data_IF_243739461983
#
_entry.id   IF_243739461983
#
_cell.length_a   1.000
_cell.length_b   1.000
_cell.length_c   1.000
_cell.angle_alpha   90.00
_cell.angle_beta   90.00
_cell.angle_gamma   90.00
#
_symmetry.space_group_name_H-M   'P 1'
#
loop_
_entity.id
_entity.type
_entity.pdbx_description
1 polymer ?
#
# COMPACT_ATOMS: atom_id res chain seq x y z
N UNK A 1 -31.37 87.98 38.11
CA UNK A 1 -30.24 87.50 38.61
C UNK A 1 -30.06 86.85 37.19
N UNK A 2 -29.11 88.03 36.22
CA UNK A 2 -28.20 87.34 35.39
C UNK A 2 -27.55 86.21 34.88
N UNK A 3 -28.28 86.01 33.31
CA UNK A 3 -27.44 86.49 32.36
C UNK A 3 -26.86 85.21 32.22
N UNK A 4 -26.39 84.83 30.65
CA UNK A 4 -26.44 85.08 29.27
C UNK A 4 -26.24 84.30 28.14
N UNK A 5 -26.76 85.13 27.20
CA UNK A 5 -26.28 83.96 25.57
C UNK A 5 -24.77 83.88 25.38
N UNK A 6 -24.60 83.28 24.62
CA UNK A 6 -23.50 82.97 23.44
C UNK A 6 -22.86 82.26 22.15
N UNK A 7 -23.57 82.39 20.91
CA UNK A 7 -23.51 81.45 19.98
C UNK A 7 -21.97 82.19 19.64
N UNK A 8 -20.73 81.58 19.12
CA UNK A 8 -19.56 81.91 18.01
C UNK A 8 -18.49 80.69 17.86
N UNK A 9 -18.66 80.54 16.55
CA UNK A 9 -17.85 79.85 15.88
C UNK A 9 -16.50 80.43 15.32
N UNK A 10 -15.36 79.82 15.65
CA UNK A 10 -13.96 80.23 14.53
C UNK A 10 -12.97 79.08 14.42
N UNK A 11 -12.65 79.14 12.73
CA UNK A 11 -11.85 78.14 12.65
C UNK A 11 -10.19 78.69 13.18
N UNK A 12 -9.53 77.53 13.21
CA UNK A 12 -7.94 77.76 12.85
C UNK A 12 -7.36 76.38 12.22
N UNK A 13 -6.74 76.65 11.16
CA UNK A 13 -6.01 76.38 10.40
C UNK A 13 -5.04 75.57 10.34
N UNK A 14 -4.38 74.66 10.26
CA UNK A 14 -3.31 73.86 10.13
C UNK A 14 -1.90 74.20 10.87
N UNK A 15 -1.24 73.48 11.37
CA UNK A 15 0.01 72.58 9.98
C UNK A 15 0.30 71.20 11.40
N UNK A 16 0.46 70.22 10.67
CA UNK A 16 1.60 68.52 10.43
C UNK A 16 2.55 69.40 11.26
N UNK A 17 2.40 67.46 12.26
CA UNK A 17 3.25 66.67 12.18
C UNK A 17 2.60 65.44 13.08
N UNK A 18 2.28 64.11 12.21
CA UNK A 18 3.19 63.54 11.35
C UNK A 18 3.05 61.74 12.16
N UNK A 19 1.89 61.26 12.28
CA UNK A 19 1.89 60.20 12.81
C UNK A 19 1.54 59.29 11.68
N UNK A 20 1.91 59.23 10.94
CA UNK A 20 1.63 58.00 9.93
C UNK A 20 0.90 56.63 10.21
N UNK A 21 -0.14 56.56 10.71
CA UNK A 21 -1.30 55.81 10.57
C UNK A 21 -1.15 54.26 9.45
N UNK A 22 -0.64 53.49 10.39
CA UNK A 22 -0.59 52.19 9.74
C UNK A 22 -2.08 52.51 8.75
N UNK A 23 -1.31 52.26 6.88
CA UNK A 23 -2.36 51.75 5.87
C UNK A 23 -1.87 50.00 5.71
N UNK A 24 -3.25 49.98 6.27
CA UNK A 24 -3.74 48.29 5.36
C UNK A 24 -4.97 48.65 6.39
N UNK A 25 -6.10 49.26 5.38
CA UNK A 25 -7.57 48.89 5.57
C UNK A 25 -8.22 47.62 5.86
N UNK A 26 -8.64 47.09 6.79
CA UNK A 26 -9.17 46.12 6.55
C UNK A 26 -10.21 45.81 6.06
N UNK A 27 -10.56 45.13 4.99
CA UNK A 27 -11.38 44.65 4.45
C UNK A 27 -12.52 43.94 4.94
N UNK A 28 -14.09 44.20 5.00
CA UNK A 28 -14.99 43.70 5.67
C UNK A 28 -15.86 43.06 4.42
N UNK A 29 -15.89 41.76 4.57
CA UNK A 29 -16.27 41.10 3.09
C UNK A 29 -18.21 41.35 3.75
N UNK A 30 -19.09 41.83 2.59
CA UNK A 30 -19.99 42.26 1.88
C UNK A 30 -19.99 43.61 2.07
N UNK A 31 -19.06 44.68 3.05
CA UNK A 31 -18.83 46.33 2.63
C UNK A 31 -18.39 46.71 0.99
N UNK A 32 -19.53 46.12 0.41
CA UNK A 32 -18.97 46.77 -1.07
C UNK A 32 -18.97 48.06 -1.29
N UNK A 33 -19.16 48.91 -0.65
CA UNK A 33 -19.32 49.90 -1.39
C UNK A 33 -17.60 50.79 0.27
N UNK A 34 -17.68 49.76 1.24
CA UNK A 34 -16.61 50.66 2.07
C UNK A 34 -16.31 51.34 2.84
N UNK A 35 -17.94 51.81 3.16
CA UNK A 35 -18.23 52.32 4.31
C UNK A 35 -17.89 51.87 5.59
N UNK A 36 -17.55 50.56 6.12
CA UNK A 36 -17.18 50.52 7.65
C UNK A 36 -18.62 49.42 8.06
N UNK A 37 -19.44 48.96 7.22
CA UNK A 37 -20.37 48.09 7.50
C UNK A 37 -21.13 47.78 6.48
N UNK A 38 -21.34 46.47 6.87
CA UNK A 38 -22.31 45.34 5.84
C UNK A 38 -24.05 45.69 5.76
N UNK A 39 -24.69 46.67 4.97
CA UNK A 39 -25.89 46.75 4.96
C UNK A 39 -26.75 47.22 3.38
N UNK A 40 -27.91 47.52 3.52
CA UNK A 40 -28.31 48.11 2.51
C UNK A 40 -27.99 48.29 1.05
N UNK A 41 -27.04 49.01 1.81
CA UNK A 41 -26.03 49.96 0.51
C UNK A 41 -25.12 48.86 0.05
N UNK A 42 -24.75 48.25 0.28
CA UNK A 42 -23.74 46.97 -0.09
C UNK A 42 -24.45 46.55 -1.34
N UNK A 43 -25.59 45.64 -1.10
CA UNK A 43 -26.26 45.38 -2.31
C UNK A 43 -26.95 46.12 -3.31
N UNK A 44 -27.09 47.43 -2.78
CA UNK A 44 -27.30 49.09 -4.29
C UNK A 44 -26.11 49.17 -4.59
N UNK A 45 -24.74 49.21 -4.06
CA UNK A 45 -23.87 49.02 -4.85
C UNK A 45 -23.24 48.15 -5.55
N UNK A 46 -23.15 46.73 -5.32
CA UNK A 46 -23.09 45.59 -6.17
C UNK A 46 -24.16 45.83 -7.54
N UNK A 47 -25.60 46.30 -6.86
CA UNK A 47 -26.49 45.96 -8.40
C UNK A 47 -26.02 47.10 -8.93
N UNK A 48 -25.77 48.60 -8.87
CA UNK A 48 -25.29 49.41 -9.74
C UNK A 48 -23.63 48.97 -10.27
N UNK A 49 -22.85 48.82 -10.01
CA UNK A 49 -21.63 47.80 -10.49
C UNK A 49 -22.16 46.47 -11.30
N UNK A 50 -22.96 45.69 -11.44
CA UNK A 50 -23.49 44.83 -12.36
C UNK A 50 -24.35 45.67 -13.53
N UNK A 51 -25.27 46.28 -13.10
CA UNK A 51 -26.51 46.60 -14.04
C UNK A 51 -25.89 48.07 -14.38
N UNK A 52 -25.52 48.97 -13.82
CA UNK A 52 -25.58 49.97 -14.35
C UNK A 52 -24.18 50.83 -14.40
N UNK A 53 -23.30 49.89 -14.51
CA UNK A 53 -21.60 50.30 -14.86
C UNK A 53 -20.93 50.80 -13.96
N UNK A 54 -21.74 51.32 -12.34
CA UNK A 54 -20.79 51.67 -11.48
C UNK A 54 -19.33 51.25 -10.86
N UNK A 55 -18.71 51.95 -10.15
CA UNK A 55 -17.37 51.34 -9.88
C UNK A 55 -17.47 50.26 -9.19
N UNK A 56 -16.82 49.30 -9.49
CA UNK A 56 -16.61 48.06 -8.26
C UNK A 56 -15.94 48.15 -7.19
N UNK A 57 -16.73 47.34 -6.59
CA UNK A 57 -16.01 47.15 -5.30
C UNK A 57 -14.61 46.51 -5.09
N UNK A 58 -13.98 47.40 -3.76
CA UNK A 58 -12.32 47.06 -3.95
C UNK A 58 -12.15 47.16 -2.83
N UNK A 59 -11.35 45.54 -2.65
CA UNK A 59 -11.19 44.62 -3.60
C UNK A 59 -12.59 44.53 -4.37
N UNK A 60 -12.23 43.42 -5.57
CA UNK A 60 -13.55 42.86 -6.22
C UNK A 60 -14.56 41.76 -4.79
N UNK A 61 -13.76 41.13 -4.53
CA UNK A 61 -14.40 40.13 -3.50
C UNK A 61 -14.90 40.56 -2.45
N UNK A 62 -15.21 41.63 -2.19
CA UNK A 62 -15.79 42.86 -0.82
C UNK A 62 -17.49 42.84 -1.21
N UNK A 63 -17.79 42.15 -2.59
CA UNK A 63 -18.75 42.27 -3.32
C UNK A 63 -19.61 40.51 -3.53
N UNK A 64 -18.47 39.34 -3.13
CA UNK A 64 -19.00 38.26 -3.47
C UNK A 64 -19.02 37.55 -2.17
N UNK A 65 -20.23 37.75 -1.99
CA UNK A 65 -20.54 37.83 -0.74
C UNK A 65 -20.89 35.88 -0.22
N UNK A 66 -21.26 35.78 -1.63
CA UNK A 66 -21.59 33.92 -1.61
C UNK A 66 -20.54 33.19 -1.97
N UNK A 67 -19.31 33.58 -2.08
CA UNK A 67 -18.44 33.41 -2.07
C UNK A 67 -18.53 31.95 -3.87
N UNK A 68 -18.91 32.22 -5.00
CA UNK A 68 -19.00 31.82 -6.07
C UNK A 68 -17.89 31.92 -7.06
N UNK A 69 -17.20 32.87 -6.38
CA UNK A 69 -16.11 33.34 -7.44
C UNK A 69 -16.78 34.62 -8.55
N UNK A 70 -17.47 35.15 -8.23
CA UNK A 70 -18.33 36.10 -9.08
C UNK A 70 -18.97 37.17 -8.58
N UNK A 71 -18.74 38.62 -8.41
CA UNK A 71 -19.58 39.35 -7.79
C UNK A 71 -20.55 39.62 -8.70
N UNK A 72 -21.91 39.34 -8.54
CA UNK A 72 -22.71 39.54 -9.09
C UNK A 72 -24.45 39.66 -8.64
N UNK A 73 -25.30 39.46 -8.98
CA UNK A 73 -26.44 40.09 -8.25
C UNK A 73 -26.69 38.89 -7.11
N UNK A 74 -26.57 37.33 -7.04
CA UNK A 74 -26.80 36.44 -6.24
C UNK A 74 -26.33 36.99 -4.87
N UNK A 75 -24.80 38.13 -5.26
CA UNK A 75 -24.37 38.61 -3.56
C UNK A 75 -25.14 39.28 -3.34
N UNK A 76 -25.97 40.58 -4.09
CA UNK A 76 -26.36 41.60 -3.53
C UNK A 76 -27.75 41.14 -2.62
N UNK A 77 -28.23 39.65 -3.18
CA UNK A 77 -29.39 39.15 -2.82
C UNK A 77 -28.88 38.07 -1.29
N UNK A 78 -27.33 37.60 -1.54
CA UNK A 78 -26.52 37.31 0.10
C UNK A 78 -26.83 38.39 0.79
N UNK A 79 -25.95 39.61 0.49
CA UNK A 79 -26.27 40.81 1.64
C UNK A 79 -27.54 41.48 1.88
N UNK A 80 -28.96 41.25 1.19
CA UNK A 80 -30.17 41.41 1.44
C UNK A 80 -30.94 40.49 2.49
N UNK A 81 -30.03 39.10 2.23
CA UNK A 81 -30.71 38.09 3.52
C UNK A 81 -29.76 38.48 4.93
N UNK A 82 -28.85 38.14 4.80
CA UNK A 82 -28.15 39.01 5.56
C UNK A 82 -28.95 40.17 6.73
N UNK A 83 -29.04 40.66 6.21
CA UNK A 83 -29.35 42.16 6.70
C UNK A 83 -30.86 42.23 7.44
N UNK A 84 -31.88 41.15 6.09
CA UNK A 84 -33.01 41.51 6.63
C UNK A 84 -34.10 40.27 7.64
N UNK A 85 -32.92 38.71 6.46
CA UNK A 85 -33.97 37.42 7.57
C UNK A 85 -32.79 36.58 8.68
N UNK A 86 -31.70 37.55 8.43
CA UNK A 86 -30.69 36.94 9.19
C UNK A 86 -30.52 35.19 9.08
N UNK A 87 -29.54 35.75 7.75
CA UNK A 87 -28.77 34.36 7.15
C UNK A 87 -27.80 34.17 7.41
N UNK A 88 -26.76 33.50 6.61
CA UNK A 88 -25.78 33.55 7.33
C UNK A 88 -24.78 35.08 6.90
N UNK A 89 -23.47 35.08 7.40
CA UNK A 89 -22.28 36.12 7.57
C UNK A 89 -22.36 36.25 6.11
N UNK A 90 -21.41 36.99 5.52
CA UNK A 90 -21.05 37.56 3.99
C UNK A 90 -19.79 36.77 4.28
N UNK A 91 -19.47 36.37 2.79
CA UNK A 91 -18.51 34.83 2.54
C UNK A 91 -18.31 33.85 3.81
N UNK A 92 -18.98 33.60 4.08
CA UNK A 92 -19.44 32.43 4.77
C UNK A 92 -20.82 31.62 4.81
N UNK A 93 -20.58 31.32 3.56
CA UNK A 93 -21.79 30.18 3.15
C UNK A 93 -22.25 28.76 3.95
N UNK A 94 -21.56 28.05 4.72
CA UNK A 94 -21.29 27.36 5.29
C UNK A 94 -22.02 27.56 7.27
N UNK A 95 -21.81 28.83 7.55
CA UNK A 95 -22.13 29.30 9.16
C UNK A 95 -21.28 28.87 10.02
N UNK A 96 -19.79 28.64 9.61
CA UNK A 96 -18.90 28.15 10.87
C UNK A 96 -18.11 29.03 11.31
N UNK A 97 -18.16 30.56 10.61
CA UNK A 97 -18.13 31.32 11.39
C UNK A 97 -16.06 31.81 10.84
N UNK A 98 -15.91 30.92 10.19
CA UNK A 98 -14.58 31.23 8.86
C UNK A 98 -15.09 32.24 7.66
N UNK A 99 -14.54 33.13 7.56
CA UNK A 99 -14.36 33.81 5.74
C UNK A 99 -14.07 33.08 4.61
N UNK A 100 -15.04 32.27 4.03
CA UNK A 100 -14.23 31.60 2.97
C UNK A 100 -13.56 32.26 2.07
N UNK A 101 -13.70 33.52 0.99
CA UNK A 101 -12.96 34.08 0.32
C UNK A 101 -12.72 35.27 0.76
N UNK A 102 -11.75 35.69 1.52
CA UNK A 102 -10.84 36.74 1.96
C UNK A 102 -10.05 36.91 1.23
N UNK A 103 -10.31 38.32 0.28
CA UNK A 103 -8.58 38.18 -0.66
C UNK A 103 -7.26 38.31 0.10
N UNK A 104 -7.27 38.85 1.29
CA UNK A 104 -6.62 39.02 2.53
C UNK A 104 -5.98 37.82 3.29
N UNK A 105 -6.46 36.73 2.98
CA UNK A 105 -6.70 35.26 4.07
C UNK A 105 -5.08 34.95 2.96
N UNK A 106 -4.25 34.46 4.34
CA UNK A 106 -2.96 33.55 3.59
C UNK A 106 -3.66 32.11 3.15
N UNK A 107 -2.57 31.92 2.53
CA UNK A 107 -2.97 30.18 1.44
C UNK A 107 -1.94 29.47 2.22
N UNK A 108 -1.41 28.08 2.41
CA UNK A 108 -0.61 27.41 2.29
C UNK A 108 -0.63 26.68 1.06
N UNK A 109 0.14 25.99 0.30
CA UNK A 109 0.96 24.76 -0.51
C UNK A 109 1.33 23.67 0.11
N UNK A 110 0.88 22.64 0.20
CA UNK A 110 1.59 21.32 0.56
C UNK A 110 2.28 20.77 -0.54
N UNK A 111 3.23 20.55 -0.45
CA UNK A 111 3.98 20.28 -1.69
C UNK A 111 4.94 18.46 -1.48
N UNK A 112 4.49 17.37 -0.63
CA UNK A 112 5.66 16.09 -0.85
C UNK A 112 5.86 16.11 -1.93
N UNK A 113 7.68 15.58 -2.10
CA UNK A 113 8.09 15.96 -3.32
C UNK A 113 8.48 13.78 -2.35
N UNK A 114 8.95 12.80 -3.65
CA UNK A 114 8.03 12.91 -4.95
C UNK A 114 6.49 13.11 -5.44
N UNK A 115 6.06 13.81 -6.33
CA UNK A 115 4.75 14.25 -6.74
C UNK A 115 3.75 13.35 -6.89
N UNK A 116 4.33 11.77 -7.35
CA UNK A 116 3.14 10.34 -7.14
C UNK A 116 3.13 9.79 -5.51
N UNK A 117 3.85 10.21 -4.31
CA UNK A 117 4.10 9.94 -3.61
C UNK A 117 2.63 10.68 -2.42
N UNK A 118 2.07 9.48 -2.39
CA UNK A 118 0.50 9.92 -1.15
C UNK A 118 0.94 10.25 -0.06
N UNK A 119 2.08 11.20 0.54
CA UNK A 119 2.39 11.04 1.85
C UNK A 119 1.64 11.72 2.74
N UNK A 120 1.66 11.37 4.15
CA UNK A 120 0.68 11.97 5.20
C UNK A 120 1.20 13.02 5.53
N UNK A 121 0.42 14.18 5.77
CA UNK A 121 0.53 15.23 6.32
C UNK A 121 -0.44 15.31 7.47
N UNK A 122 -0.17 16.54 8.50
CA UNK A 122 -0.88 17.06 8.88
C UNK A 122 -0.73 18.64 9.27
N UNK A 123 -1.02 19.46 9.30
CA UNK A 123 -0.69 20.72 9.35
C UNK A 123 -1.70 21.61 10.65
N UNK A 124 -0.77 22.15 11.85
CA UNK A 124 -1.83 22.91 12.75
C UNK A 124 -1.68 24.29 12.75
N UNK A 125 -1.94 25.10 13.27
CA UNK A 125 -2.27 25.92 13.44
C UNK A 125 -2.35 27.28 14.41
N UNK A 126 -2.94 28.44 14.16
CA UNK A 126 -3.82 29.71 15.41
C UNK A 126 -4.96 28.89 15.97
N UNK A 127 -5.28 29.47 17.09
CA UNK A 127 -6.64 29.34 16.87
C UNK A 127 -7.04 27.86 16.91
N UNK A 128 -6.66 26.63 17.39
CA UNK A 128 -6.86 25.38 17.53
C UNK A 128 -7.03 24.79 15.85
N UNK A 129 -6.50 25.72 15.06
CA UNK A 129 -6.85 25.34 13.73
C UNK A 129 -6.09 23.57 13.58
N UNK A 130 -6.47 22.70 12.97
CA UNK A 130 -5.89 21.44 12.35
C UNK A 130 -6.24 21.41 11.01
N UNK A 131 -5.45 20.69 10.04
CA UNK A 131 -5.70 19.89 8.93
C UNK A 131 -4.89 18.96 8.53
N UNK A 132 -5.21 17.65 8.00
CA UNK A 132 -4.31 16.69 7.79
C UNK A 132 -4.81 16.14 5.96
N UNK A 133 -4.07 15.41 5.46
CA UNK A 133 -4.26 15.19 4.23
C UNK A 133 -3.55 14.30 3.52
N UNK A 134 -3.53 13.81 2.13
CA UNK A 134 -2.06 12.71 1.78
C UNK A 134 -1.63 13.45 0.03
N UNK A 135 -0.90 13.51 -0.02
CA UNK A 135 0.00 14.48 -1.25
C UNK A 135 -0.22 15.49 -1.14
N UNK A 136 -0.29 15.77 -2.67
CA UNK A 136 -0.36 17.54 -2.82
C UNK A 136 -1.26 18.03 -2.44
N UNK A 137 -1.42 18.95 -1.79
CA UNK A 137 -2.89 20.13 -0.96
C UNK A 137 -2.55 21.87 -1.70
N UNK A 138 -3.97 22.43 -1.02
CA UNK A 138 -4.10 23.98 -1.31
C UNK A 138 -4.97 24.20 -0.27
N UNK A 139 -4.74 24.45 1.04
CA UNK A 139 -5.40 25.18 2.21
C UNK A 139 -5.67 27.34 1.70
N UNK A 140 -6.52 27.03 1.82
CA UNK A 140 -7.45 28.37 1.60
C UNK A 140 -7.97 29.03 2.98
N UNK A 141 -8.09 30.38 2.92
CA UNK A 141 -8.54 31.04 4.05
C UNK A 141 -8.38 30.96 5.12
N UNK A 142 -6.93 30.56 5.59
CA UNK A 142 -5.78 30.38 6.83
C UNK A 142 -5.87 31.48 7.59
N UNK A 143 -6.32 32.04 8.54
CA UNK A 143 -6.37 32.82 9.65
C UNK A 143 -4.76 33.14 9.65
N UNK A 144 -4.47 34.75 9.52
CA UNK A 144 -3.05 35.09 10.19
C UNK A 144 -2.45 34.65 11.39
N UNK A 145 -1.15 33.95 11.24
CA UNK A 145 -0.28 33.57 12.37
C UNK A 145 0.71 32.26 12.28
N UNK A 146 0.99 31.61 12.74
CA UNK A 146 2.06 30.48 13.27
C UNK A 146 1.41 29.06 12.95
N UNK A 147 1.87 28.63 11.38
CA UNK A 147 1.80 27.32 11.14
C UNK A 147 2.62 26.01 10.94
N UNK A 148 2.13 24.93 11.79
CA UNK A 148 3.68 23.44 11.77
C UNK A 148 3.02 22.78 11.10
N UNK A 149 3.65 21.99 10.07
CA UNK A 149 3.49 21.25 9.17
C UNK A 149 3.99 19.85 9.86
N UNK A 150 3.84 18.81 10.06
CA UNK A 150 3.94 17.75 10.21
C UNK A 150 4.06 16.74 9.17
N UNK A 151 5.13 15.84 8.70
CA UNK A 151 5.10 14.83 7.94
C UNK A 151 5.02 13.76 8.27
N UNK A 152 4.37 12.21 7.63
CA UNK A 152 3.79 11.40 8.22
C UNK A 152 5.03 10.46 7.63
N UNK A 153 4.93 9.16 8.46
CA UNK A 153 5.89 8.01 7.72
C UNK A 153 5.30 7.68 6.36
N UNK A 154 6.12 7.08 5.54
CA UNK A 154 6.24 6.19 4.20
C UNK A 154 6.82 5.26 4.14
N UNK A 155 6.60 3.92 3.93
CA UNK A 155 7.23 2.78 3.87
C UNK A 155 8.66 3.15 2.89
N UNK A 156 9.87 2.52 3.26
CA UNK A 156 10.70 2.46 2.18
C UNK A 156 11.60 3.95 1.90
N UNK A 157 10.83 5.08 2.48
CA UNK A 157 11.20 6.07 2.69
C UNK A 157 11.72 7.21 4.01
N UNK A 158 12.47 7.92 3.91
CA UNK A 158 12.91 8.91 5.51
C UNK A 158 12.10 10.41 4.84
N UNK A 159 11.11 9.81 5.80
CA UNK A 159 10.46 11.38 6.22
C UNK A 159 10.62 12.46 6.55
N UNK A 160 10.55 14.01 5.60
CA UNK A 160 11.52 14.97 5.67
C UNK A 160 10.86 15.35 7.39
N UNK A 161 11.50 17.09 7.89
CA UNK A 161 11.68 17.38 9.30
C UNK A 161 10.36 18.20 8.71
N UNK A 162 9.90 18.30 10.32
CA UNK A 162 8.51 18.74 10.30
C UNK A 162 9.15 20.60 10.14
N UNK A 163 8.31 21.47 9.56
CA UNK A 163 8.51 23.21 9.26
C UNK A 163 7.34 23.69 9.83
N UNK A 164 8.17 25.40 10.40
CA UNK A 164 7.17 25.96 11.30
C UNK A 164 7.18 27.50 10.24
N UNK A 165 6.16 27.98 9.71
CA UNK A 165 5.59 29.63 9.11
C UNK A 165 5.11 31.00 9.68
N UNK A 166 5.05 31.77 9.85
CA UNK A 166 4.58 32.19 10.05
C UNK A 166 3.72 33.41 9.02
N UNK A 167 2.42 33.20 8.74
CA UNK A 167 2.01 34.04 8.12
C UNK A 167 1.45 35.16 8.09
N UNK A 168 1.45 35.92 7.04
CA UNK A 168 1.05 37.43 7.39
C UNK A 168 -0.47 37.59 6.10
N UNK A 169 -0.89 38.57 6.58
CA UNK A 169 -1.94 38.77 5.34
C UNK A 169 -1.88 38.62 3.74
N UNK A 170 -2.51 38.26 3.26
CA UNK A 170 -2.51 38.01 1.79
C UNK A 170 -0.86 37.25 1.41
N UNK A 171 -0.22 36.19 2.54
CA UNK A 171 0.87 35.23 2.36
C UNK A 171 0.18 33.89 1.65
N UNK A 172 1.58 33.93 0.60
CA UNK A 172 0.94 32.37 0.28
C UNK A 172 2.18 31.68 0.75
N UNK A 173 2.59 30.21 1.29
CA UNK A 173 3.37 29.68 1.88
C UNK A 173 3.39 28.42 0.93
N UNK A 174 4.68 27.85 0.65
CA UNK A 174 5.17 26.23 0.29
C UNK A 174 5.61 25.81 1.17
N UNK A 175 4.70 24.76 1.84
CA UNK A 175 5.43 23.01 2.35
C UNK A 175 5.83 22.40 1.87
N UNK A 176 7.22 22.26 1.41
CA UNK A 176 8.14 20.97 0.50
C UNK A 176 8.24 20.29 1.32
N UNK A 177 7.91 19.03 1.33
CA UNK A 177 8.25 17.81 2.11
C UNK A 177 9.36 16.98 1.30
N UNK A 178 10.56 16.93 1.41
CA UNK A 178 11.10 16.03 0.21
C UNK A 178 11.41 14.48 1.35
N UNK A 179 10.71 13.38 0.54
CA UNK A 179 11.26 12.41 0.77
C UNK A 179 12.34 11.88 0.13
N UNK A 180 13.71 10.43 0.96
CA UNK A 180 14.57 10.06 0.04
C UNK A 180 14.28 8.88 0.71
N UNK A 181 14.40 8.36 -0.52
CA UNK A 181 14.43 6.50 -0.08
C UNK A 181 15.60 6.30 0.39
N UNK A 182 14.92 5.35 1.59
CA UNK A 182 15.95 5.06 2.71
C UNK A 182 16.84 3.59 2.41
N UNK A 183 17.87 4.10 2.75
CA UNK A 183 18.66 2.78 2.26
C UNK A 183 18.66 1.45 2.49
N UNK A 184 19.34 0.60 1.80
CA UNK A 184 18.87 -0.69 2.09
C UNK A 184 18.96 -1.52 2.72
N UNK A 185 18.50 -2.95 3.21
CA UNK A 185 18.48 -3.36 4.25
C UNK A 185 19.25 -4.81 4.05
N UNK A 186 19.58 -5.74 5.08
CA UNK A 186 20.00 -7.31 5.10
C UNK A 186 19.26 -8.17 5.69
N UNK A 187 19.47 -9.30 4.53
CA UNK A 187 18.95 -10.63 5.23
C UNK A 187 19.53 -11.37 5.43
N UNK A 188 19.90 -12.41 6.43
CA UNK A 188 20.20 -13.52 7.05
C UNK A 188 19.08 -14.50 6.73
N UNK A 189 20.13 -15.62 5.93
CA UNK A 189 19.38 -16.86 5.87
C UNK A 189 19.89 -17.84 7.04
N UNK A 190 19.28 -18.71 7.85
CA UNK A 190 20.33 -19.47 8.88
C UNK A 190 19.09 -20.76 8.98
N UNK A 191 19.43 -21.44 7.91
CA UNK A 191 19.05 -23.06 8.70
C UNK A 191 19.68 -24.00 9.40
N UNK A 192 18.72 -24.10 10.59
CA UNK A 192 19.02 -24.97 11.23
C UNK A 192 18.72 -26.89 11.31
N UNK A 193 19.53 -27.33 11.61
CA UNK A 193 21.17 -27.52 12.49
C UNK A 193 21.82 -27.30 11.34
N UNK A 194 23.23 -26.09 11.76
CA UNK A 194 24.52 -25.79 10.80
C UNK A 194 25.09 -26.67 10.09
N UNK A 195 24.61 -28.01 10.49
CA UNK A 195 25.39 -29.36 9.77
C UNK A 195 24.77 -29.43 8.56
N UNK A 196 23.64 -28.90 8.23
CA UNK A 196 22.87 -29.02 6.85
C UNK A 196 23.25 -28.17 6.30
N UNK A 197 23.52 -28.51 4.36
CA UNK A 197 23.52 -27.56 3.64
C UNK A 197 22.01 -27.05 3.00
N UNK A 198 21.62 -26.84 3.65
CA UNK A 198 19.83 -27.36 3.11
C UNK A 198 19.88 -25.76 1.98
N UNK A 199 19.42 -26.27 0.90
CA UNK A 199 19.48 -25.51 -0.10
C UNK A 199 17.96 -24.45 0.09
N UNK A 200 18.04 -23.18 -0.37
CA UNK A 200 16.78 -22.13 -0.30
C UNK A 200 16.90 -21.51 -1.22
N UNK A 201 15.13 -21.08 -1.54
CA UNK A 201 15.23 -19.84 -2.57
C UNK A 201 14.76 -18.61 -2.21
N UNK A 202 14.76 -17.35 -2.34
CA UNK A 202 14.35 -16.11 -1.73
C UNK A 202 13.69 -15.09 -3.11
N UNK A 203 12.60 -14.90 -3.19
CA UNK A 203 11.87 -14.15 -3.48
C UNK A 203 11.36 -12.73 -3.20
N UNK A 204 11.61 -11.23 -4.32
CA UNK A 204 11.39 -10.02 -3.01
C UNK A 204 10.54 -8.82 -4.35
N UNK A 205 10.72 -7.81 -3.68
CA UNK A 205 10.16 -6.70 -4.64
C UNK A 205 11.53 -6.51 -6.49
N UNK A 206 10.64 -6.44 -7.39
CA UNK A 206 10.56 -5.86 -8.21
C UNK A 206 11.34 -7.00 -8.92
N UNK A 207 11.03 -8.44 -8.76
CA UNK A 207 11.43 -9.51 -8.99
C UNK A 207 12.64 -10.14 -9.04
N UNK A 208 13.07 -9.29 -7.63
CA UNK A 208 14.54 -9.79 -6.89
C UNK A 208 14.66 -11.61 -6.90
N UNK A 209 15.20 -12.44 -7.12
CA UNK A 209 15.70 -13.83 -6.81
C UNK A 209 17.06 -14.05 -6.83
N UNK A 210 17.14 -14.63 -5.45
CA UNK A 210 18.13 -15.21 -5.08
C UNK A 210 18.30 -16.82 -4.63
N UNK A 211 18.93 -17.89 -5.13
CA UNK A 211 19.05 -18.70 -4.18
C UNK A 211 20.51 -19.48 -4.26
N UNK A 212 20.18 -20.14 -2.98
CA UNK A 212 21.70 -20.50 -1.87
C UNK A 212 21.66 -21.82 -1.16
N UNK A 213 22.76 -22.05 -0.81
CA UNK A 213 22.50 -23.54 0.58
C UNK A 213 23.24 -22.75 1.99
N UNK A 214 22.64 -23.16 2.89
CA UNK A 214 23.17 -23.40 3.86
C UNK A 214 22.88 -21.43 4.62
N UNK A 215 23.83 -21.32 5.41
CA UNK A 215 24.08 -20.24 5.99
C UNK A 215 24.24 -19.19 5.17
N UNK A 216 23.69 -17.68 5.19
CA UNK A 216 24.00 -16.78 3.95
C UNK A 216 23.75 -15.40 4.44
N UNK A 217 24.27 -14.33 3.84
CA UNK A 217 23.90 -13.06 3.88
C UNK A 217 23.77 -12.23 3.15
N UNK A 218 22.76 -11.68 2.42
CA UNK A 218 22.62 -11.23 1.45
C UNK A 218 22.70 -9.39 2.09
N UNK A 219 23.14 -8.37 1.78
CA UNK A 219 22.82 -7.14 1.64
C UNK A 219 22.86 -6.02 0.84
N UNK A 220 22.55 -4.72 0.63
CA UNK A 220 22.11 -4.14 -0.47
C UNK A 220 20.31 -4.70 -0.95
N UNK A 221 20.02 -5.31 0.10
CA UNK A 221 18.14 -5.36 -0.41
C UNK A 221 17.34 -4.27 -0.71
N UNK A 222 16.53 -4.11 -1.47
CA UNK A 222 15.79 -3.05 -1.17
C UNK A 222 14.74 -3.42 -0.25
N UNK A 223 14.16 -2.62 0.38
CA UNK A 223 13.27 -2.54 1.54
C UNK A 223 12.17 -3.17 1.19
N UNK A 224 11.17 -4.05 1.73
CA UNK A 224 9.95 -5.10 1.15
C UNK A 224 9.95 -6.45 1.17
N UNK A 225 9.17 -6.97 1.11
CA UNK A 225 8.43 -8.02 0.92
C UNK A 225 9.35 -9.17 0.36
N UNK A 226 10.06 -9.75 1.42
CA UNK A 226 10.81 -11.46 0.75
C UNK A 226 10.11 -12.64 1.03
N UNK A 227 10.32 -13.54 0.00
CA UNK A 227 9.31 -15.09 0.61
C UNK A 227 10.76 -16.10 0.18
N UNK A 228 11.01 -16.73 1.43
CA UNK A 228 11.89 -17.98 1.75
C UNK A 228 10.99 -19.07 1.34
N UNK A 229 11.59 -20.07 0.38
CA UNK A 229 11.47 -21.53 -0.24
C UNK A 229 12.41 -22.08 0.79
N UNK A 230 12.21 -23.42 1.59
CA UNK A 230 13.16 -23.82 1.74
C UNK A 230 13.55 -25.59 0.93
N UNK A 231 14.55 -25.87 0.63
CA UNK A 231 14.61 -26.84 0.06
C UNK A 231 14.51 -28.06 0.79
N UNK A 232 14.28 -29.18 0.46
CA UNK A 232 13.73 -30.75 0.37
C UNK A 232 15.43 -31.34 1.22
N UNK A 233 15.76 -31.60 2.06
CA UNK A 233 16.89 -32.13 2.53
C UNK A 233 16.30 -34.00 3.21
N UNK A 234 16.81 -34.88 2.49
CA UNK A 234 16.38 -36.30 2.55
C UNK A 234 16.40 -36.86 4.39
N UNK A 235 15.81 -36.87 5.16
CA UNK A 235 15.78 -37.69 6.52
C UNK A 235 15.13 -36.04 7.03
N UNK A 236 15.17 -35.32 6.42
CA UNK A 236 14.52 -34.33 7.51
C UNK A 236 13.06 -33.58 7.22
N UNK A 237 12.21 -32.97 8.12
CA UNK A 237 11.11 -32.03 7.78
C UNK A 237 11.60 -30.97 7.59
N UNK A 238 11.16 -30.27 6.38
CA UNK A 238 11.46 -29.10 6.10
C UNK A 238 10.44 -27.78 6.79
N UNK A 239 11.19 -27.00 7.21
CA UNK A 239 10.18 -25.90 7.72
C UNK A 239 9.26 -25.34 6.46
N UNK A 240 8.24 -24.72 7.02
CA UNK A 240 7.20 -24.32 6.30
C UNK A 240 7.96 -23.04 5.52
N UNK A 241 7.63 -22.60 4.51
CA UNK A 241 7.69 -21.29 3.59
C UNK A 241 7.11 -20.36 4.31
N UNK A 242 8.26 -18.67 4.09
CA UNK A 242 7.44 -17.93 5.00
C UNK A 242 7.64 -16.30 4.34
N UNK A 243 7.05 -15.53 4.32
CA UNK A 243 7.53 -14.07 3.97
C UNK A 243 6.97 -13.07 4.66
N UNK A 244 8.59 -12.44 4.90
CA UNK A 244 9.03 -11.34 5.96
C UNK A 244 9.07 -10.07 5.29
N UNK A 245 8.78 -8.91 5.73
CA UNK A 245 8.99 -7.63 5.67
C UNK A 245 10.34 -6.98 5.93
N UNK A 246 11.25 -6.89 4.82
CA UNK A 246 12.79 -6.16 5.22
C UNK A 246 12.49 -4.77 5.67
N UNK A 247 12.63 -4.19 6.34
CA UNK A 247 13.04 -2.75 6.99
C UNK A 247 13.64 -1.83 6.48
N UNK A 248 13.67 -0.71 6.05
CA UNK A 248 14.90 -0.15 5.26
C UNK A 248 15.90 -0.26 6.70
N UNK A 249 17.33 0.32 5.74
CA UNK A 249 18.43 0.08 6.92
C UNK A 249 18.55 -1.10 8.01
N UNK A 250 17.86 -1.82 8.21
CA UNK A 250 17.52 -2.81 9.09
C UNK A 250 18.31 -4.13 8.74
N UNK A 251 18.13 -5.32 9.71
CA UNK A 251 18.69 -6.69 9.78
C UNK A 251 17.08 -7.49 9.66
N UNK A 252 17.22 -8.60 8.98
CA UNK A 252 16.23 -9.75 9.34
C UNK A 252 16.80 -10.46 9.08
N UNK A 253 15.86 -12.05 9.97
CA UNK A 253 16.29 -13.29 9.70
C UNK A 253 15.33 -14.19 9.36
N UNK A 254 15.83 -15.01 8.19
CA UNK A 254 14.77 -16.28 8.30
C UNK A 254 15.74 -17.30 8.83
N UNK A 255 14.59 -17.68 9.79
CA UNK A 255 15.34 -19.16 10.83
C UNK A 255 14.37 -20.83 9.85
N UNK A 256 15.43 -21.41 9.28
CA UNK A 256 14.81 -22.32 8.56
C UNK A 256 14.89 -24.10 9.65
N UNK A 257 13.90 -24.34 10.80
CA UNK A 257 14.44 -25.44 11.38
C UNK A 257 13.91 -26.39 10.83
N UNK A 258 15.23 -27.64 10.41
CA UNK A 258 14.58 -28.56 9.81
C UNK A 258 14.57 -29.94 11.53
N UNK A 259 13.60 -30.58 11.32
CA UNK A 259 13.33 -31.78 12.05
C UNK A 259 13.86 -33.20 11.84
N UNK A 260 14.56 -34.05 12.42
CA UNK A 260 15.28 -34.87 11.78
C UNK A 260 13.83 -36.17 11.75
N UNK A 261 14.15 -36.81 11.09
CA UNK A 261 12.85 -38.00 10.73
C UNK A 261 13.23 -39.56 10.90
N UNK A 262 14.05 -39.33 11.81
CA UNK A 262 14.55 -40.59 12.10
C UNK A 262 13.35 -42.00 11.82
N UNK A 263 11.98 -42.26 12.41
CA UNK A 263 11.72 -43.12 12.31
C UNK A 263 10.90 -43.18 10.87
N UNK A 264 10.73 -41.99 10.05
CA UNK A 264 9.82 -41.96 9.04
C UNK A 264 10.33 -41.76 7.81
N UNK A 265 11.65 -42.35 8.09
CA UNK A 265 12.65 -42.81 6.06
C UNK A 265 13.01 -43.87 6.49
N UNK A 266 13.15 -44.31 5.25
CA UNK A 266 13.44 -46.04 5.04
C UNK A 266 14.17 -46.09 3.40
N UNK A 267 13.99 -46.99 2.83
CA UNK A 267 13.75 -47.75 1.53
C UNK A 267 13.22 -48.95 1.13
N UNK A 268 13.04 -48.76 -0.10
CA UNK A 268 11.86 -50.20 -0.56
C UNK A 268 13.07 -50.87 -1.77
N UNK A 269 13.51 -51.77 -2.08
CA UNK A 269 13.48 -52.32 -3.60
C UNK A 269 12.48 -53.10 -4.05
N UNK A 270 12.91 -52.78 -5.98
CA UNK A 270 11.65 -54.13 -6.07
C UNK A 270 12.76 -55.18 -6.57
N UNK A 271 12.08 -55.61 -7.57
CA UNK A 271 12.85 -56.96 -8.30
C UNK A 271 13.97 -56.57 -9.00
N UNK A 272 13.83 -55.64 -9.78
CA UNK A 272 14.58 -55.24 -10.71
C UNK A 272 15.88 -54.86 -9.96
N UNK A 273 16.08 -54.74 -8.41
CA UNK A 273 16.90 -54.14 -7.56
C UNK A 273 17.24 -52.47 -8.14
N UNK A 274 16.06 -51.83 -7.98
CA UNK A 274 15.70 -50.79 -8.35
C UNK A 274 15.68 -50.08 -6.50
N UNK A 275 16.49 -49.36 -6.10
CA UNK A 275 16.20 -48.86 -4.70
C UNK A 275 15.64 -47.55 -4.73
N UNK A 276 14.74 -47.46 -4.41
CA UNK A 276 13.95 -46.23 -3.75
C UNK A 276 13.81 -45.99 -2.27
N UNK A 277 13.87 -44.43 -2.55
CA UNK A 277 13.79 -43.39 -0.73
C UNK A 277 12.21 -43.79 -0.24
N UNK A 278 12.21 -43.84 0.86
CA UNK A 278 10.52 -44.64 1.72
C UNK A 278 10.51 -42.96 2.56
N UNK A 279 9.46 -42.25 2.89
CA UNK A 279 8.99 -41.70 3.68
C UNK A 279 7.47 -42.20 4.55
N UNK A 280 7.57 -41.69 5.99
CA UNK A 280 6.11 -42.07 6.66
C UNK A 280 5.60 -41.25 6.96
N UNK A 281 4.22 -40.72 6.08
CA UNK A 281 3.04 -39.37 6.30
C UNK A 281 1.97 -39.56 6.66
N UNK A 282 1.79 -39.75 7.99
CA UNK A 282 0.58 -39.95 8.97
C UNK A 282 1.24 -41.64 9.40
N UNK A 283 -0.27 -42.47 9.43
CA UNK A 283 0.15 -44.19 9.33
C UNK A 283 0.76 -44.96 8.20
N UNK A 284 1.08 -44.52 7.07
CA UNK A 284 1.69 -44.99 5.82
C UNK A 284 2.63 -44.60 5.25
N UNK A 285 3.25 -45.41 4.81
CA UNK A 285 4.91 -45.53 3.94
C UNK A 285 4.57 -44.94 2.88
N UNK A 286 4.97 -44.01 2.16
CA UNK A 286 5.06 -43.64 0.47
C UNK A 286 6.34 -43.59 -0.33
N UNK A 287 6.35 -43.92 -1.43
CA UNK A 287 7.77 -43.77 -2.18
C UNK A 287 7.84 -42.13 -2.20
N UNK A 288 8.96 -41.99 -2.63
CA UNK A 288 9.30 -40.48 -2.99
C UNK A 288 10.52 -40.13 -4.35
N UNK A 289 10.54 -41.17 -4.82
CA UNK A 289 10.51 -41.34 -6.34
C UNK A 289 9.35 -41.66 -7.21
N UNK A 290 9.31 -41.53 -8.62
CA UNK A 290 8.64 -42.89 -9.20
C UNK A 290 9.22 -44.11 -9.67
N UNK A 291 8.26 -44.72 -10.26
CA UNK A 291 8.41 -46.42 -10.17
C UNK A 291 8.97 -46.26 -11.48
N UNK A 292 10.01 -47.28 -11.45
CA UNK A 292 11.30 -47.91 -12.49
C UNK A 292 11.26 -49.64 -12.84
N UNK A 293 10.49 -49.72 -12.23
CA UNK A 293 9.95 -51.39 -12.19
C UNK A 293 10.27 -51.88 -13.76
N UNK A 294 11.02 -53.10 -14.46
CA UNK A 294 10.14 -53.46 -15.73
C UNK A 294 10.14 -54.81 -15.69
N UNK A 295 9.77 -55.06 -14.67
CA UNK A 295 9.31 -56.89 -14.21
C UNK A 295 8.42 -56.31 -13.05
N UNK A 296 7.40 -57.59 -13.39
CA UNK A 296 6.17 -57.94 -12.08
C UNK A 296 6.70 -58.50 -11.07
N UNK A 297 6.12 -58.72 -9.66
CA UNK A 297 6.77 -59.52 -8.74
C UNK A 297 7.15 -60.73 -8.81
N UNK A 298 6.23 -61.31 -9.60
CA UNK A 298 6.41 -62.75 -9.85
C UNK A 298 7.64 -63.08 -11.18
N UNK A 299 8.14 -62.60 -11.70
CA UNK A 299 9.55 -62.06 -12.45
C UNK A 299 8.91 -61.82 -14.18
N UNK A 300 7.95 -61.75 -14.18
CA UNK A 300 7.47 -61.54 -15.63
C UNK A 300 7.81 -59.99 -16.30
N UNK A 301 8.58 -60.09 -17.41
CA UNK A 301 8.60 -59.05 -17.97
C UNK A 301 7.34 -57.71 -18.59
N UNK A 302 7.55 -56.62 -17.94
CA UNK A 302 6.17 -55.71 -18.77
C UNK A 302 7.20 -54.98 -19.87
N UNK A 303 6.39 -55.64 -21.03
CA UNK A 303 6.86 -54.97 -22.22
C UNK A 303 7.12 -53.03 -22.30
N UNK A 304 8.08 -53.14 -22.98
CA UNK A 304 8.38 -51.60 -23.48
C UNK A 304 7.61 -51.11 -24.51
N UNK A 305 6.95 -50.37 -24.95
CA UNK A 305 5.64 -50.18 -26.06
C UNK A 305 6.17 -48.76 -26.63
N UNK A 306 6.81 -47.98 -27.37
CA UNK A 306 6.92 -46.92 -27.78
C UNK A 306 5.61 -46.49 -28.94
N UNK A 307 4.99 -47.48 -29.55
CA UNK A 307 4.30 -46.98 -30.35
C UNK A 307 2.83 -46.93 -30.12
N UNK A 308 2.43 -45.48 -30.57
CA UNK A 308 1.05 -45.14 -30.00
C UNK A 308 0.20 -45.81 -30.74
N UNK A 309 0.34 -46.56 -31.52
CA UNK A 309 -1.16 -47.07 -32.20
C UNK A 309 -1.18 -48.55 -31.56
N UNK A 310 0.07 -48.98 -31.52
CA UNK A 310 -0.02 -50.60 -30.29
C UNK A 310 -0.53 -50.11 -29.12
N UNK A 311 0.08 -48.98 -28.27
CA UNK A 311 -0.54 -48.84 -27.07
C UNK A 311 -1.91 -48.27 -26.97
N UNK A 312 -2.56 -48.02 -27.53
CA UNK A 312 -3.88 -47.75 -27.70
C UNK A 312 -4.83 -48.88 -27.80
N UNK A 313 -4.18 -49.47 -28.76
CA UNK A 313 -4.97 -51.44 -28.78
C UNK A 313 -4.25 -52.36 -27.78
N UNK A 314 -3.37 -52.28 -26.47
CA UNK A 314 -3.65 -52.92 -25.81
C UNK A 314 -3.86 -53.44 -24.61
N UNK A 315 -4.68 -54.75 -25.02
CA UNK A 315 -5.09 -54.92 -23.38
C UNK A 315 -4.45 -55.85 -22.37
N UNK A 316 -3.33 -56.02 -22.55
CA UNK A 316 -2.22 -56.31 -21.79
C UNK A 316 -1.08 -55.43 -20.75
N UNK A 317 -0.70 -55.64 -20.04
CA UNK A 317 0.56 -54.56 -19.12
C UNK A 317 1.60 -54.10 -19.90
N UNK A 318 1.90 -52.75 -20.05
CA UNK A 318 3.45 -52.12 -20.85
C UNK A 318 3.31 -50.58 -19.91
N UNK A 319 4.89 -50.63 -20.36
CA UNK A 319 5.38 -49.34 -19.83
C UNK A 319 6.13 -49.00 -21.40
N UNK A 320 6.29 -47.55 -21.24
CA UNK A 320 7.60 -46.44 -22.01
C UNK A 320 8.22 -45.77 -21.26
N UNK A 321 9.15 -44.78 -21.66
CA UNK A 321 9.79 -43.82 -21.30
C UNK A 321 9.45 -42.65 -21.52
N UNK A 322 9.69 -41.29 -21.31
CA UNK A 322 8.82 -39.79 -21.34
C UNK A 322 9.71 -39.83 -22.55
N UNK A 323 9.27 -39.33 -23.47
CA UNK A 323 9.79 -39.01 -24.72
C UNK A 323 10.55 -40.03 -25.65
N UNK A 324 10.42 -41.91 -25.28
CA UNK A 324 10.65 -42.26 -25.52
C UNK A 324 12.33 -42.78 -25.13
N UNK A 325 13.11 -41.47 -24.41
CA UNK A 325 14.28 -42.12 -24.08
C UNK A 325 14.58 -42.47 -22.58
N UNK A 326 15.46 -43.44 -22.59
CA UNK A 326 16.14 -43.87 -21.38
C UNK A 326 16.63 -43.17 -20.74
N UNK A 327 17.29 -42.35 -21.37
CA UNK A 327 18.11 -41.48 -20.31
C UNK A 327 17.51 -39.73 -19.60
N UNK A 328 15.93 -40.69 -19.84
CA UNK A 328 14.73 -39.48 -18.91
C UNK A 328 14.48 -40.63 -17.63
N UNK A 329 14.74 -41.91 -17.39
CA UNK A 329 13.99 -42.94 -16.28
C UNK A 329 14.64 -42.25 -15.10
N UNK A 330 15.83 -41.97 -14.93
CA UNK A 330 16.21 -41.25 -13.80
C UNK A 330 15.44 -40.63 -12.95
N UNK A 331 15.19 -39.51 -13.93
CA UNK A 331 14.41 -38.19 -13.49
C UNK A 331 12.39 -38.45 -13.29
N UNK A 332 12.42 -39.16 -14.05
CA UNK A 332 11.01 -38.89 -14.60
C UNK A 332 10.07 -40.84 -14.07
N UNK A 333 11.31 -41.74 -13.92
CA UNK A 333 10.57 -42.91 -13.98
C UNK A 333 9.90 -43.29 -14.96
N UNK A 334 9.46 -44.48 -15.09
CA UNK A 334 8.81 -44.80 -16.06
C UNK A 334 7.01 -45.00 -16.52
N UNK A 335 6.49 -44.42 -17.30
CA UNK A 335 4.95 -44.23 -17.36
C UNK A 335 4.94 -46.15 -17.97
N UNK A 336 3.35 -46.32 -17.02
CA UNK A 336 2.74 -47.32 -17.14
C UNK A 336 1.11 -47.21 -17.80
N UNK A 337 0.72 -48.48 -18.50
CA UNK A 337 -0.52 -48.36 -18.69
C UNK A 337 -1.20 -48.93 -17.42
N UNK A 338 -3.03 -48.57 -17.52
CA UNK A 338 -3.43 -48.85 -16.42
C UNK A 338 -3.23 -50.69 -16.84
N UNK A 339 -3.41 -51.46 -17.99
CA UNK A 339 -3.28 -52.93 -17.60
C UNK A 339 -2.22 -53.35 -16.48
N UNK A 340 -0.91 -52.45 -16.75
CA UNK A 340 0.22 -53.18 -15.82
C UNK A 340 -0.03 -52.55 -13.97
N UNK A 341 -0.92 -51.78 -14.35
CA UNK A 341 -1.31 -50.87 -12.40
C UNK A 341 -2.09 -51.64 -11.86
N UNK A 342 -3.64 -52.44 -12.54
CA UNK A 342 -4.12 -53.25 -12.10
C UNK A 342 -3.62 -54.69 -12.55
N UNK A 343 -2.52 -55.05 -12.90
CA UNK A 343 -2.25 -56.12 -13.14
C UNK A 343 -2.52 -57.42 -11.72
N UNK A 344 -2.80 -58.34 -11.55
CA UNK A 344 -2.79 -59.17 -10.27
C UNK A 344 -1.36 -59.58 -9.81
N UNK A 345 -0.58 -60.19 -11.30
CA UNK A 345 0.58 -60.34 -10.73
C UNK A 345 1.73 -58.96 -9.78
N UNK A 346 0.76 -57.46 -10.08
CA UNK A 346 1.58 -56.53 -8.64
C UNK A 346 2.73 -55.85 -9.16
N UNK A 347 2.64 -54.69 -9.65
CA UNK A 347 4.12 -53.83 -10.17
C UNK A 347 4.60 -53.15 -8.96
N UNK A 348 4.11 -52.85 -7.79
CA UNK A 348 5.05 -52.18 -6.76
C UNK A 348 5.88 -53.81 -6.33
N UNK A 349 6.53 -52.90 -5.40
CA UNK A 349 7.66 -53.57 -4.43
C UNK A 349 7.24 -54.77 -3.43
N UNK A 350 7.54 -55.70 -3.27
CA UNK A 350 7.10 -56.72 -2.42
C UNK A 350 6.65 -56.33 -1.12
N UNK A 351 5.24 -56.30 -0.29
CA UNK A 351 4.59 -55.12 0.74
C UNK A 351 4.04 -54.30 0.51
N UNK A 352 4.44 -53.73 -0.61
CA UNK A 352 3.77 -52.22 -1.13
C UNK A 352 2.55 -52.64 -1.65
N UNK A 353 1.83 -51.38 -2.39
CA UNK A 353 1.06 -51.97 -3.56
C UNK A 353 0.78 -50.50 -4.28
N UNK A 354 0.06 -49.73 -5.45
CA UNK A 354 -0.41 -48.81 -5.98
C UNK A 354 -1.60 -48.16 -5.21
N UNK A 355 -1.58 -47.20 -4.52
CA UNK A 355 -2.46 -46.48 -3.64
C UNK A 355 -3.93 -45.84 -4.34
N UNK A 356 -4.62 -46.51 -3.07
CA UNK A 356 -6.15 -46.09 -3.67
C UNK A 356 -6.33 -45.44 -3.40
N UNK A 357 -7.55 -44.63 -3.71
CA UNK A 357 -8.19 -43.30 -3.84
C UNK A 357 -8.09 -43.11 -2.23
N UNK A 358 -8.54 -43.96 -1.40
CA UNK A 358 -8.64 -43.50 -0.10
C UNK A 358 -7.78 -43.02 0.37
N UNK A 359 -6.80 -43.94 0.31
CA UNK A 359 -5.22 -43.59 0.67
C UNK A 359 -5.03 -42.05 0.43
N UNK A 360 -5.22 -42.02 -0.66
CA UNK A 360 -5.02 -40.88 -1.45
C UNK A 360 -5.16 -39.34 -0.63
N UNK A 361 -6.80 -39.85 -0.75
CA UNK A 361 -7.12 -38.67 0.47
C UNK A 361 -6.94 -38.70 1.78
N UNK A 362 -6.23 -39.56 2.20
CA UNK A 362 -5.75 -39.64 3.80
C UNK A 362 -4.28 -38.75 3.70
N UNK A 363 -3.75 -38.99 2.83
CA UNK A 363 -2.15 -38.23 2.67
C UNK A 363 -2.82 -36.76 2.45
N UNK A 364 -3.83 -36.30 1.75
CA UNK A 364 -4.00 -34.97 1.23
C UNK A 364 -4.62 -34.51 2.81
N UNK A 365 -5.70 -35.07 3.47
CA UNK A 365 -5.88 -34.68 4.80
C UNK A 365 -5.00 -34.42 5.59
N UNK A 366 -4.21 -35.50 5.78
CA UNK A 366 -2.77 -35.58 6.56
C UNK A 366 -2.17 -34.31 6.30
N UNK A 367 -1.62 -33.62 4.92
CA UNK A 367 -1.36 -32.78 4.88
C UNK A 367 -1.69 -30.87 4.53
N UNK A 368 -3.21 -31.07 5.16
CA UNK A 368 -3.72 -30.31 5.87
C UNK A 368 -4.58 -29.58 4.89
N UNK A 369 -5.42 -30.46 3.80
CA UNK A 369 -6.56 -30.68 3.19
C UNK A 369 -7.86 -30.63 3.90
N UNK A 370 -8.66 -29.80 3.82
CA UNK A 370 -10.20 -30.50 4.16
C UNK A 370 -10.36 -31.38 3.70
N UNK A 371 -11.30 -32.12 4.72
CA UNK A 371 -12.36 -33.35 3.99
C UNK A 371 -13.44 -33.07 2.79
N UNK A 372 -13.94 -31.79 2.50
CA UNK A 372 -14.75 -31.43 1.48
C UNK A 372 -14.08 -30.93 0.36
N UNK A 373 -12.60 -30.89 0.53
CA UNK A 373 -11.77 -30.63 -1.08
C UNK A 373 -11.08 -31.56 -1.62
N UNK A 374 -11.02 -33.03 -0.22
CA UNK A 374 -10.44 -33.80 -1.05
C UNK A 374 -11.63 -34.71 -1.19
N UNK A 375 -12.62 -35.07 -1.40
CA UNK A 375 -13.86 -36.02 -1.68
C UNK A 375 -14.20 -35.35 -3.31
#
# INVERSE_FOLDING_TARGET
>A
MKRRFYLFALMVIAVFAGVTTNLSGDYICGDANGDGGVNVSDAVHIVNFVFVGGDAPDPVATGDCNCDGSCNVSDAVAVINFVFVGGYDPCDPDDDGIPECDPNSPMAIIDPSPDLLEAPWSLTGPEGFSASGNGDDTLISLAVGEYTITWGDVFAWVTPPDSTHILASEDTVTFSGIYVEAGPGTIVIDPAPDSLNAAWSLTGPEGYLADGNGDDTLAELDPGDYTITWGYIFKWIKPQDSTLTLPPEDTMTFIGTYVEAIDSTGTVTDIDGNVYQTIKIGDKWWMMENLKVTHYRNGDEIPNITSNSTWENLISGAYCNYDNDEGNVDTYGRLYNWHAVNDSRGIAPQGWHVPTDAEWKQLEMYLGMTRAEAD
#
